data_IF_132558150791
#
_entry.id   IF_132558150791
#
_cell.length_a   1.000
_cell.length_b   1.000
_cell.length_c   1.000
_cell.angle_alpha   90.00
_cell.angle_beta   90.00
_cell.angle_gamma   90.00
#
_symmetry.space_group_name_H-M   'P 1'
#
loop_
_entity.id
_entity.type
_entity.pdbx_description
1 polymer ?
#
# COMPACT_ATOMS: atom_id res chain seq x y z
N UNK A 1 3.61 -57.23 27.12
CA UNK A 1 5.37 -56.99 27.32
C UNK A 1 5.98 -56.14 26.89
N UNK A 2 6.68 -55.42 27.58
CA UNK A 2 7.70 -54.45 27.16
C UNK A 2 8.77 -54.86 25.45
N UNK A 3 9.79 -53.78 25.51
CA UNK A 3 9.40 -52.18 25.56
C UNK A 3 10.46 -52.15 24.09
N UNK A 4 10.94 -50.42 23.85
CA UNK A 4 11.46 -49.84 23.49
C UNK A 4 12.91 -50.84 22.58
N UNK A 5 13.19 -50.86 21.15
CA UNK A 5 14.32 -50.90 20.69
C UNK A 5 14.43 -50.23 19.62
N UNK A 6 15.15 -48.81 19.64
CA UNK A 6 15.48 -47.66 18.71
C UNK A 6 16.80 -48.14 18.36
N UNK A 7 17.30 -48.83 17.08
CA UNK A 7 18.71 -49.23 16.79
C UNK A 7 18.78 -47.73 15.33
N UNK A 8 19.42 -46.27 15.95
CA UNK A 8 19.65 -45.33 14.60
C UNK A 8 20.83 -45.92 14.56
N UNK A 9 21.40 -46.18 13.24
CA UNK A 9 22.72 -46.25 12.77
C UNK A 9 22.36 -44.93 12.15
N UNK A 10 23.41 -43.97 12.94
CA UNK A 10 24.33 -42.90 11.54
C UNK A 10 25.48 -43.50 11.05
N UNK A 11 25.36 -43.67 9.85
CA UNK A 11 26.94 -43.85 9.12
C UNK A 11 27.18 -42.76 9.01
N UNK A 12 28.48 -42.00 9.50
CA UNK A 12 29.66 -40.85 8.80
C UNK A 12 29.81 -40.63 7.35
N UNK A 13 30.60 -39.49 7.42
CA UNK A 13 30.27 -39.04 5.72
C UNK A 13 31.44 -39.53 5.22
N UNK A 14 31.28 -39.43 3.51
CA UNK A 14 31.82 -39.83 2.27
C UNK A 14 32.85 -38.27 2.14
N UNK A 15 33.91 -37.80 2.03
CA UNK A 15 34.74 -36.75 1.87
C UNK A 15 35.07 -36.64 -0.07
N UNK A 16 34.71 -35.51 -0.83
CA UNK A 16 34.97 -35.21 -1.76
C UNK A 16 34.79 -33.74 -2.41
N UNK A 17 35.70 -33.70 -3.75
CA UNK A 17 37.20 -32.36 -3.81
C UNK A 17 37.21 -31.55 -3.88
N UNK A 18 38.39 -31.20 -3.22
CA UNK A 18 39.32 -30.07 -3.89
C UNK A 18 38.59 -28.58 -4.84
N UNK A 19 38.94 -27.57 -4.38
CA UNK A 19 39.52 -26.32 -4.85
C UNK A 19 39.90 -26.14 -6.17
N UNK A 20 39.00 -25.47 -6.73
CA UNK A 20 39.39 -24.59 -8.30
C UNK A 20 39.05 -23.30 -8.07
N UNK A 21 40.11 -22.59 -8.04
CA UNK A 21 40.20 -21.39 -7.67
C UNK A 21 39.22 -20.52 -9.40
N UNK A 22 38.56 -19.72 -9.32
CA UNK A 22 37.78 -19.45 -10.47
C UNK A 22 38.05 -18.14 -10.58
N UNK A 23 38.50 -17.14 -11.01
CA UNK A 23 39.05 -15.79 -11.66
C UNK A 23 37.79 -15.14 -11.18
N UNK A 24 38.14 -13.65 -10.19
CA UNK A 24 37.84 -12.20 -10.27
C UNK A 24 37.20 -11.62 -11.75
N UNK A 25 35.61 -11.78 -11.92
CA UNK A 25 35.34 -10.86 -13.02
C UNK A 25 35.73 -9.53 -12.35
N UNK A 26 35.86 -8.60 -13.84
CA UNK A 26 36.30 -7.60 -13.65
C UNK A 26 34.81 -6.46 -13.51
N UNK A 27 35.12 -5.10 -12.94
CA UNK A 27 34.31 -4.53 -12.44
C UNK A 27 33.37 -3.85 -13.97
N UNK A 28 32.17 -4.30 -14.19
CA UNK A 28 31.29 -3.42 -15.43
C UNK A 28 30.87 -1.96 -15.26
N UNK A 29 31.12 -1.21 -16.28
CA UNK A 29 31.28 -0.08 -16.45
C UNK A 29 29.17 0.36 -16.16
N UNK A 30 29.10 0.63 -14.72
CA UNK A 30 27.94 1.41 -13.79
C UNK A 30 27.08 1.53 -14.72
N UNK A 31 26.00 1.54 -15.69
CA UNK A 31 24.81 2.38 -16.54
C UNK A 31 24.98 2.91 -15.06
N UNK A 32 24.82 4.80 -15.13
CA UNK A 32 24.07 5.32 -14.39
C UNK A 32 22.47 5.04 -14.33
N UNK A 33 21.99 4.33 -13.59
CA UNK A 33 20.25 4.65 -13.26
C UNK A 33 20.23 5.47 -12.72
N UNK A 34 19.60 6.60 -13.71
CA UNK A 34 19.31 8.20 -13.77
C UNK A 34 17.83 7.58 -12.43
N UNK A 35 18.04 8.56 -10.95
CA UNK A 35 17.39 8.18 -10.24
C UNK A 35 15.55 8.17 -11.00
N UNK A 36 15.19 7.45 -10.95
CA UNK A 36 13.86 7.13 -11.04
C UNK A 36 13.06 7.83 -10.34
N UNK A 37 12.31 9.34 -10.33
CA UNK A 37 11.73 10.32 -10.01
C UNK A 37 10.82 9.66 -9.16
N UNK A 38 10.66 9.76 -8.09
CA UNK A 38 10.05 9.25 -6.75
C UNK A 38 8.91 10.15 -7.30
N UNK A 39 7.45 9.65 -7.43
CA UNK A 39 6.94 10.52 -7.51
C UNK A 39 6.24 11.26 -6.47
N UNK A 40 6.29 12.71 -5.88
CA UNK A 40 5.91 13.54 -5.05
C UNK A 40 4.87 12.60 -3.78
N UNK A 41 5.67 12.28 -2.56
CA UNK A 41 4.35 11.96 -2.25
C UNK A 41 2.91 13.27 -2.23
N UNK A 42 2.22 12.25 -3.01
CA UNK A 42 0.43 12.58 -2.84
C UNK A 42 -0.03 13.38 -1.26
N UNK A 43 -1.25 14.33 -1.38
CA UNK A 43 -1.94 14.72 -0.41
C UNK A 43 -2.23 13.64 0.54
N UNK A 44 -1.57 13.62 2.02
CA UNK A 44 -2.04 12.52 3.14
C UNK A 44 -3.42 12.74 2.77
N UNK A 45 -4.25 11.25 3.31
CA UNK A 45 -5.60 11.65 3.88
C UNK A 45 -6.05 12.34 4.66
N UNK A 46 -5.24 12.62 5.55
CA UNK A 46 -5.74 13.78 6.55
C UNK A 46 -5.74 15.26 6.40
N UNK A 47 -4.99 15.39 5.46
CA UNK A 47 -4.78 16.80 4.40
C UNK A 47 -6.08 17.25 4.03
N UNK A 48 -7.24 16.45 3.51
CA UNK A 48 -8.76 16.56 2.63
C UNK A 48 -9.59 16.95 4.53
N UNK A 49 -9.26 16.75 5.19
CA UNK A 49 -10.55 16.93 6.84
C UNK A 49 -10.51 18.26 7.03
N UNK A 50 -11.53 18.71 6.96
CA UNK A 50 -12.35 20.12 6.70
C UNK A 50 -12.02 20.82 5.36
N UNK A 51 -11.72 20.51 4.36
CA UNK A 51 -12.06 20.76 3.70
C UNK A 51 -13.69 20.91 2.82
N UNK A 52 -14.07 22.09 1.95
CA UNK A 52 -14.97 22.16 1.44
C UNK A 52 -15.43 21.16 -0.14
N UNK A 53 -16.70 20.54 -0.36
CA UNK A 53 -16.93 20.11 -1.33
C UNK A 53 -17.87 20.41 -1.81
N UNK A 54 -18.05 20.39 -3.03
CA UNK A 54 -19.41 20.98 -3.79
C UNK A 54 -19.86 19.33 -5.13
N UNK A 55 -20.64 19.12 -4.86
CA UNK A 55 -21.25 17.88 -5.58
C UNK A 55 -22.85 18.59 -5.95
N UNK A 56 -22.66 18.06 -7.54
CA UNK A 56 -23.97 18.91 -8.47
C UNK A 56 -24.21 17.17 -8.73
N UNK A 57 -25.65 17.59 -7.98
CA UNK A 57 -26.44 16.54 -8.69
C UNK A 57 -28.08 16.87 -9.39
N UNK A 58 -27.64 16.40 -10.47
CA UNK A 58 -28.84 16.62 -11.52
C UNK A 58 -30.45 16.65 -11.05
N UNK A 59 -30.91 18.01 -11.32
CA UNK A 59 -32.24 18.51 -11.00
C UNK A 59 -32.62 18.73 -9.69
N UNK A 60 -31.62 18.51 -8.96
CA UNK A 60 -31.23 19.15 -7.41
C UNK A 60 -30.27 20.11 -6.91
N UNK A 61 -29.69 20.61 -8.00
CA UNK A 61 -28.57 21.63 -7.90
C UNK A 61 -26.76 21.27 -7.14
N UNK A 62 -26.81 22.34 -6.49
CA UNK A 62 -25.16 22.36 -6.02
C UNK A 62 -25.04 22.09 -4.63
N UNK A 63 -24.60 20.98 -3.98
CA UNK A 63 -24.96 20.87 -2.70
C UNK A 63 -23.61 20.76 -1.84
N UNK A 64 -23.47 21.61 -0.79
CA UNK A 64 -21.89 22.03 -0.42
C UNK A 64 -21.76 21.15 0.93
N UNK A 65 -20.94 20.51 1.11
CA UNK A 65 -20.05 19.79 2.00
C UNK A 65 -19.16 19.93 2.72
N UNK A 66 -18.60 19.27 3.91
CA UNK A 66 -17.60 19.15 4.25
C UNK A 66 -16.55 17.99 4.81
N UNK A 67 -15.42 17.51 4.25
CA UNK A 67 -14.59 16.53 4.69
C UNK A 67 -14.73 16.47 6.46
N UNK A 68 -15.64 15.57 6.79
CA UNK A 68 -15.47 15.49 8.39
C UNK A 68 -14.42 14.44 9.20
N UNK A 69 -14.33 12.86 8.19
CA UNK A 69 -12.98 12.21 8.82
C UNK A 69 -13.10 11.45 7.44
N UNK A 70 -11.93 10.35 7.65
CA UNK A 70 -11.52 9.44 6.33
C UNK A 70 -11.18 8.06 7.23
N UNK A 71 -11.72 6.86 6.62
CA UNK A 71 -11.25 5.48 7.34
C UNK A 71 -9.87 5.03 5.89
N UNK A 72 -9.14 4.59 6.57
CA UNK A 72 -8.31 3.99 6.23
C UNK A 72 -8.36 2.20 5.29
N UNK A 73 -7.89 1.80 4.34
CA UNK A 73 -8.22 0.63 4.23
C UNK A 73 -7.49 -0.37 5.25
N UNK A 74 -8.52 -1.41 5.22
CA UNK A 74 -7.88 -2.53 6.10
C UNK A 74 -6.75 -3.67 5.79
N UNK A 75 -6.00 -3.87 6.75
CA UNK A 75 -4.60 -4.66 6.31
C UNK A 75 -4.71 -5.74 5.77
N UNK A 76 -5.84 -6.41 6.29
CA UNK A 76 -6.34 -7.85 6.06
C UNK A 76 -7.35 -8.01 4.44
N UNK A 77 -7.56 -6.71 3.67
CA UNK A 77 -8.41 -6.73 2.60
C UNK A 77 -7.65 -5.66 1.46
N UNK A 78 -7.13 -6.44 0.83
CA UNK A 78 -6.24 -5.71 -0.21
C UNK A 78 -7.19 -4.81 -1.05
N UNK A 79 -8.16 -5.07 -1.17
CA UNK A 79 -9.02 -4.63 -2.20
C UNK A 79 -10.15 -3.27 -1.72
N UNK A 80 -9.85 -3.15 -0.52
CA UNK A 80 -9.73 -1.93 0.41
C UNK A 80 -9.49 -1.06 0.14
N UNK A 81 -10.10 0.73 0.04
CA UNK A 81 -9.71 1.91 -0.02
C UNK A 81 -9.51 2.92 1.07
N UNK A 82 -8.66 3.99 0.69
CA UNK A 82 -9.06 4.87 1.67
C UNK A 82 -10.47 5.79 1.25
N UNK A 83 -11.38 5.66 2.11
CA UNK A 83 -12.39 6.55 1.77
C UNK A 83 -12.62 8.03 3.14
N UNK A 84 -13.17 8.48 2.24
CA UNK A 84 -13.39 10.16 2.83
C UNK A 84 -14.97 10.42 3.33
N UNK A 85 -15.09 10.66 4.73
CA UNK A 85 -16.80 11.04 5.27
C UNK A 85 -17.06 12.39 4.90
N UNK A 86 -17.70 12.53 3.91
CA UNK A 86 -18.38 13.98 3.35
C UNK A 86 -19.62 14.22 4.08
N UNK A 87 -19.85 15.71 5.01
CA UNK A 87 -21.34 15.99 5.88
C UNK A 87 -21.34 17.36 4.36
N UNK A 88 -22.98 16.88 3.93
CA UNK A 88 -23.05 17.88 3.35
C UNK A 88 -24.36 18.91 4.34
N UNK A 89 -25.00 19.71 3.95
CA UNK A 89 -25.58 21.33 4.48
C UNK A 89 -26.60 20.78 5.42
N UNK A 90 -27.63 19.56 4.33
CA UNK A 90 -28.65 19.28 5.16
C UNK A 90 -28.39 18.24 6.21
N UNK A 91 -27.44 17.53 6.62
CA UNK A 91 -26.76 16.82 7.53
C UNK A 91 -26.81 15.68 6.74
N UNK A 92 -26.91 15.06 6.09
CA UNK A 92 -26.43 13.48 5.04
C UNK A 92 -24.97 13.46 4.98
N UNK A 93 -24.92 12.41 5.05
CA UNK A 93 -23.33 12.14 5.27
C UNK A 93 -23.32 11.03 3.92
N UNK A 94 -21.92 10.83 3.04
CA UNK A 94 -21.60 10.07 2.00
C UNK A 94 -20.36 9.79 2.47
N UNK A 95 -19.81 8.38 2.01
CA UNK A 95 -18.54 8.21 1.90
C UNK A 95 -18.11 8.30 0.35
N UNK A 96 -17.12 9.22 0.14
CA UNK A 96 -16.49 9.25 -1.42
C UNK A 96 -14.94 8.49 -1.20
N UNK A 97 -14.59 7.91 -2.75
CA UNK A 97 -13.08 7.61 -2.52
C UNK A 97 -12.84 9.07 -3.41
N UNK A 98 -10.65 9.19 -3.15
CA UNK A 98 -10.03 9.96 -3.09
C UNK A 98 -10.73 10.80 -4.87
N UNK A 99 -10.71 10.24 -5.94
CA UNK A 99 -10.74 10.28 -7.02
C UNK A 99 -12.19 11.26 -7.18
N UNK A 100 -13.15 10.76 -6.73
CA UNK A 100 -14.80 11.26 -6.34
C UNK A 100 -14.20 12.64 -5.55
N UNK A 101 -13.50 12.61 -4.61
CA UNK A 101 -13.48 14.19 -3.30
C UNK A 101 -12.82 14.70 -4.49
N UNK A 102 -11.57 14.75 -4.68
CA UNK A 102 -10.94 15.66 -5.45
C UNK A 102 -11.41 16.52 -6.69
N UNK A 103 -12.46 15.22 -7.28
CA UNK A 103 -13.36 16.45 -8.00
C UNK A 103 -14.22 17.51 -8.18
N UNK A 104 -14.62 17.26 -6.61
CA UNK A 104 -15.41 18.39 -5.94
C UNK A 104 -14.83 18.94 -5.09
N UNK A 105 -13.49 19.05 -4.62
CA UNK A 105 -13.02 20.09 -3.79
C UNK A 105 -13.19 21.29 -4.97
N UNK A 106 -13.26 22.45 -3.71
CA UNK A 106 -13.31 23.96 -3.59
C UNK A 106 -11.89 24.45 -3.45
N UNK A 107 -11.60 25.03 -4.83
CA UNK A 107 -10.33 25.68 -4.55
C UNK A 107 -9.66 26.82 -4.01
#
# INVERSE_FOLDING_TARGET
>A
ANPNDNPNPNPNPDPGPKRRRIAKPEPEPSRKLSPQSVPAPGPSPQSFVGRKVVKHFEGHGDFEGVVTSFKLPEEDDPDDSVYYKVRYVDNDEEDLDQEELESMLVA
#
